data_IF_289862171215
#
_entry.id   IF_289862171215
#
_cell.length_a   1.000
_cell.length_b   1.000
_cell.length_c   1.000
_cell.angle_alpha   90.00
_cell.angle_beta   90.00
_cell.angle_gamma   90.00
#
_symmetry.space_group_name_H-M   'P 1'
#
loop_
_entity.id
_entity.type
_entity.pdbx_description
1 polymer ?
#
# COMPACT_ATOMS: atom_id res chain seq x y z
N UNK A 1 11.20 -22.39 -9.21
CA UNK A 1 11.48 -22.38 -8.11
C UNK A 1 10.93 -21.06 -7.26
N UNK A 2 9.80 -20.41 -7.75
CA UNK A 2 9.49 -19.14 -7.34
C UNK A 2 9.65 -18.39 -6.12
N UNK A 3 11.05 -17.71 -5.71
CA UNK A 3 11.51 -16.81 -4.65
C UNK A 3 10.10 -15.75 -4.47
N UNK A 4 8.93 -15.78 -3.69
CA UNK A 4 8.24 -14.97 -3.37
C UNK A 4 9.10 -14.51 -2.06
N UNK A 5 9.75 -13.56 -2.69
CA UNK A 5 10.91 -12.36 -1.61
C UNK A 5 10.22 -11.55 -0.63
N UNK A 6 9.46 -11.55 0.36
CA UNK A 6 9.26 -10.55 1.05
C UNK A 6 9.71 -10.31 1.94
N UNK A 7 11.10 -9.39 1.95
CA UNK A 7 12.92 -9.28 2.77
C UNK A 7 12.05 -8.10 4.15
N UNK A 8 11.29 -7.34 4.19
CA UNK A 8 10.92 -6.63 5.21
C UNK A 8 10.06 -7.79 6.20
N UNK A 9 9.43 -8.16 5.60
CA UNK A 9 8.50 -9.30 6.69
C UNK A 9 9.36 -10.03 7.73
N UNK A 10 10.62 -10.55 6.99
CA UNK A 10 11.48 -11.21 7.59
C UNK A 10 12.56 -10.62 8.36
N UNK A 11 12.77 -9.66 7.99
CA UNK A 11 13.42 -8.28 9.32
C UNK A 11 12.69 -7.93 10.16
N UNK A 12 11.28 -8.13 10.03
CA UNK A 12 10.77 -7.60 11.21
C UNK A 12 10.64 -8.99 11.97
N UNK A 13 10.45 -9.89 11.82
CA UNK A 13 10.38 -11.14 12.35
C UNK A 13 11.79 -11.54 13.22
N UNK A 14 13.06 -10.92 12.63
CA UNK A 14 14.17 -11.12 12.90
C UNK A 14 14.37 -10.68 13.61
N UNK A 15 14.30 -9.07 14.08
CA UNK A 15 14.17 -7.89 15.19
C UNK A 15 13.08 -8.60 16.67
N UNK A 16 12.06 -9.11 16.24
CA UNK A 16 11.38 -9.26 17.18
C UNK A 16 11.87 -10.87 18.32
N UNK A 17 12.25 -11.86 17.56
CA UNK A 17 13.02 -12.68 17.65
C UNK A 17 14.45 -12.47 18.74
N UNK A 18 15.17 -11.64 17.80
CA UNK A 18 16.06 -11.01 19.08
C UNK A 18 15.68 -10.46 19.89
N UNK A 19 14.73 -9.39 20.04
CA UNK A 19 14.16 -9.29 21.37
C UNK A 19 13.60 -9.71 21.92
N UNK A 20 13.04 -10.57 21.80
CA UNK A 20 12.77 -12.31 22.80
C UNK A 20 14.04 -13.09 22.80
N UNK A 21 15.23 -12.59 22.73
CA UNK A 21 16.69 -13.28 23.63
C UNK A 21 17.16 -14.34 22.79
N UNK A 22 16.61 -14.83 21.24
CA UNK A 22 17.09 -15.60 20.37
C UNK A 22 17.99 -15.00 19.96
N UNK A 23 19.03 -15.62 19.82
CA UNK A 23 20.61 -15.53 18.82
C UNK A 23 19.92 -15.36 17.84
N UNK A 24 20.23 -14.30 16.88
CA UNK A 24 19.79 -14.13 14.99
C UNK A 24 20.62 -13.68 14.93
N UNK A 25 20.92 -14.35 13.47
CA UNK A 25 22.00 -14.27 12.70
C UNK A 25 21.05 -13.81 11.06
N UNK A 26 21.36 -12.37 10.45
CA UNK A 26 20.25 -12.19 9.16
C UNK A 26 21.43 -12.29 8.07
N UNK A 27 21.18 -13.09 7.08
CA UNK A 27 22.13 -13.23 6.04
C UNK A 27 21.82 -12.09 4.81
N UNK A 28 21.99 -11.41 4.14
CA UNK A 28 21.80 -11.19 2.75
C UNK A 28 22.71 -11.17 1.74
N UNK A 29 22.64 -11.45 0.76
CA UNK A 29 23.18 -12.23 -0.89
C UNK A 29 23.76 -10.25 -1.28
N UNK A 30 22.76 -9.90 -1.08
CA UNK A 30 23.62 -8.08 -1.56
C UNK A 30 24.59 -7.40 -1.08
N UNK A 31 24.78 -8.03 -0.17
CA UNK A 31 26.00 -7.00 1.09
C UNK A 31 25.11 -5.87 1.79
N UNK A 32 26.22 -5.43 2.45
CA UNK A 32 25.58 -4.72 3.74
C UNK A 32 25.05 -3.40 3.49
N UNK A 33 25.40 -2.30 2.29
CA UNK A 33 25.04 -1.67 1.78
C UNK A 33 24.05 -1.68 0.90
N UNK A 34 23.32 -2.82 0.69
CA UNK A 34 22.38 -3.26 -0.40
C UNK A 34 21.20 -3.65 0.82
N UNK A 35 20.81 -3.56 2.12
CA UNK A 35 19.80 -4.18 2.88
C UNK A 35 18.72 -3.71 2.59
N UNK A 36 17.63 -4.73 2.61
CA UNK A 36 15.85 -4.29 2.24
C UNK A 36 15.16 -5.38 0.95
N UNK A 37 16.36 -5.44 0.21
CA UNK A 37 15.68 -6.50 -1.14
C UNK A 37 15.08 -5.49 -2.13
N UNK A 38 13.91 -6.60 -2.47
CA UNK A 38 12.72 -5.25 -3.02
C UNK A 38 12.44 -4.00 -2.64
N UNK A 39 12.29 -3.49 -1.19
CA UNK A 39 12.50 -2.27 -0.48
C UNK A 39 14.05 -1.57 -0.80
N UNK A 40 13.88 -0.73 -1.74
CA UNK A 40 15.61 -0.59 -1.98
C UNK A 40 15.77 0.20 -3.19
N UNK A 41 16.88 1.52 -2.98
CA UNK A 41 17.19 2.53 -4.58
C UNK A 41 18.12 2.21 -5.18
N UNK A 42 17.71 2.92 -5.70
CA UNK A 42 19.18 3.18 -7.21
C UNK A 42 19.63 4.54 -7.23
N UNK A 43 20.79 4.69 -7.25
CA UNK A 43 21.12 6.85 -7.60
C UNK A 43 21.43 6.59 -8.94
N UNK A 44 21.20 7.08 -10.04
CA UNK A 44 21.74 7.52 -11.10
C UNK A 44 22.22 9.06 -11.27
N UNK A 45 23.82 9.05 -11.55
CA UNK A 45 24.89 10.42 -11.89
C UNK A 45 24.53 10.69 -10.59
N UNK A 46 24.49 10.38 -9.43
CA UNK A 46 24.51 11.36 -8.48
C UNK A 46 23.03 12.09 -7.93
N UNK A 47 22.68 12.06 -8.80
CA UNK A 47 21.79 13.37 -8.41
C UNK A 47 19.89 12.56 -8.51
N UNK A 48 19.71 11.36 -9.42
CA UNK A 48 18.33 11.15 -9.43
C UNK A 48 17.87 9.72 -8.62
N UNK A 49 17.50 9.66 -7.74
CA UNK A 49 17.01 8.48 -6.67
C UNK A 49 15.67 8.18 -7.31
N UNK A 50 15.96 6.67 -7.61
CA UNK A 50 14.23 5.87 -7.96
C UNK A 50 14.36 4.65 -7.09
N UNK A 51 13.62 4.38 -6.25
CA UNK A 51 12.83 3.42 -5.48
C UNK A 51 12.88 2.37 -6.70
N UNK A 52 13.30 1.12 -5.81
CA UNK A 52 12.96 -0.19 -6.59
C UNK A 52 11.84 -0.77 -6.36
N UNK A 53 11.20 -0.25 -5.33
CA UNK A 53 10.04 -1.45 -4.30
C UNK A 53 8.70 -1.01 -4.57
N UNK A 54 8.26 -0.78 -3.75
CA UNK A 54 6.79 -0.27 -3.49
C UNK A 54 6.81 0.75 -3.23
N UNK A 55 5.62 1.58 -4.12
CA UNK A 55 5.97 3.26 -4.33
C UNK A 55 4.91 3.25 -3.22
N UNK A 56 3.38 2.78 -2.78
CA UNK A 56 2.32 3.03 -2.06
C UNK A 56 2.93 2.58 -0.25
N UNK A 57 2.42 3.19 0.59
CA UNK A 57 2.44 2.64 2.02
C UNK A 57 0.79 3.16 2.09
N UNK A 58 0.08 1.90 2.11
CA UNK A 58 -1.27 1.87 2.30
C UNK A 58 -1.81 1.45 4.16
N UNK A 59 -0.83 0.89 4.99
CA UNK A 59 -1.06 0.62 6.24
C UNK A 59 0.21 1.09 7.11
N UNK A 60 0.36 2.22 7.34
CA UNK A 60 1.73 2.81 8.15
C UNK A 60 1.33 2.27 9.64
N UNK A 61 0.02 1.78 10.02
CA UNK A 61 -0.20 1.37 11.67
C UNK A 61 0.88 0.67 11.66
N UNK A 62 0.57 -0.99 10.73
CA UNK A 62 0.94 -2.09 10.70
C UNK A 62 2.75 -1.47 11.04
N UNK A 63 3.35 -0.85 10.17
CA UNK A 63 4.99 -0.41 10.88
C UNK A 63 5.10 0.25 12.27
N UNK A 64 4.54 1.04 12.14
CA UNK A 64 3.91 1.42 14.30
C UNK A 64 3.89 0.44 15.05
N UNK A 65 3.45 -0.07 14.90
CA UNK A 65 2.87 -1.74 15.69
C UNK A 65 4.38 -2.70 15.63
N UNK A 66 5.01 -2.50 14.45
CA UNK A 66 6.78 -3.52 14.91
C UNK A 66 7.00 -2.54 15.17
N UNK A 67 7.45 -1.40 15.35
CA UNK A 67 8.42 -0.88 15.74
C UNK A 67 8.24 -0.17 17.34
N UNK A 68 6.59 -0.22 17.76
CA UNK A 68 6.13 -0.39 18.90
C UNK A 68 6.60 -1.61 19.96
N UNK A 69 6.75 -2.83 19.04
CA UNK A 69 7.09 -4.47 19.73
C UNK A 69 8.15 -4.22 20.04
N UNK A 70 9.02 -3.46 19.61
CA UNK A 70 10.88 -3.28 19.33
C UNK A 70 10.75 -2.36 20.70
N UNK A 71 10.06 -1.61 21.48
CA UNK A 71 10.12 -0.59 22.10
C UNK A 71 10.79 0.47 21.29
N UNK A 72 10.32 1.10 19.94
CA UNK A 72 10.83 2.06 19.50
C UNK A 72 9.59 2.61 18.49
N UNK A 73 9.81 4.20 18.65
CA UNK A 73 9.29 4.77 17.81
C UNK A 73 9.38 5.02 16.15
N UNK A 74 8.71 4.77 15.12
CA UNK A 74 9.00 5.08 14.02
C UNK A 74 9.75 6.13 13.33
N UNK A 75 8.95 7.24 14.76
CA UNK A 75 9.34 8.50 13.75
C UNK A 75 10.20 8.99 14.43
N UNK A 76 11.77 7.90 14.76
CA UNK A 76 12.28 8.21 15.31
C UNK A 76 13.93 8.23 13.77
N UNK A 77 12.63 6.93 13.06
CA UNK A 77 13.54 6.64 11.68
C UNK A 77 12.95 7.08 10.68
N UNK A 78 11.85 7.50 10.15
CA UNK A 78 11.26 7.65 8.81
C UNK A 78 10.31 8.91 9.26
N UNK A 79 10.35 10.07 8.27
CA UNK A 79 9.33 10.91 8.36
C UNK A 79 8.07 10.31 7.62
N UNK A 80 7.16 10.35 7.49
CA UNK A 80 6.30 9.70 7.07
C UNK A 80 5.19 10.87 6.87
N UNK A 81 5.28 11.23 5.69
CA UNK A 81 4.09 12.47 5.09
C UNK A 81 3.20 11.77 4.34
N UNK A 82 1.66 12.53 4.66
CA UNK A 82 0.48 11.70 3.98
C UNK A 82 0.67 12.73 2.34
N UNK A 83 0.65 12.00 1.20
CA UNK A 83 0.05 12.66 -0.15
C UNK A 83 -0.98 12.38 -0.48
N UNK A 84 -1.65 14.15 -0.76
CA UNK A 84 -3.01 14.18 -1.31
C UNK A 84 -2.90 14.84 -3.00
N UNK A 85 -3.97 14.32 -3.69
CA UNK A 85 -4.66 13.33 -3.92
C UNK A 85 -3.86 11.68 -3.99
N UNK A 86 -4.31 10.74 -3.75
CA UNK A 86 -3.65 9.67 -3.28
C UNK A 86 -3.24 8.94 -4.84
N UNK A 87 -4.00 9.23 -5.85
CA UNK A 87 -3.43 9.18 -7.28
C UNK A 87 -4.53 9.87 -8.21
N UNK A 88 -4.04 9.67 -9.76
CA UNK A 88 -5.01 10.58 -10.25
C UNK A 88 -5.29 9.31 -11.65
N UNK A 89 -6.00 8.89 -11.79
CA UNK A 89 -6.85 8.07 -12.89
C UNK A 89 -7.05 8.47 -14.42
N UNK A 90 -6.13 8.62 -15.27
CA UNK A 90 -6.61 8.87 -17.19
C UNK A 90 -7.04 7.73 -17.87
N UNK A 91 -7.92 8.15 -17.63
CA UNK A 91 -9.18 7.23 -19.73
C UNK A 91 -8.40 8.11 -20.69
N UNK A 92 -8.83 6.95 -21.11
CA UNK A 92 -8.51 7.34 -23.12
C UNK A 92 -9.24 8.23 -23.71
N UNK A 93 -10.23 8.32 -23.20
CA UNK A 93 -11.25 9.52 -23.57
C UNK A 93 -10.92 10.58 -23.04
N UNK A 94 -9.54 10.87 -22.25
CA UNK A 94 -9.35 11.91 -21.38
C UNK A 94 -10.17 12.55 -20.42
N UNK A 95 -10.64 12.01 -19.87
CA UNK A 95 -11.95 11.93 -18.76
C UNK A 95 -10.66 11.13 -17.56
N UNK A 96 -10.65 11.72 -16.30
CA UNK A 96 -10.11 11.23 -15.00
C UNK A 96 -10.57 11.64 -13.93
N UNK A 97 -10.24 10.43 -12.98
CA UNK A 97 -10.76 10.57 -11.21
C UNK A 97 -9.54 10.85 -10.61
N UNK A 98 -9.46 11.70 -9.56
CA UNK A 98 -8.80 12.04 -8.51
C UNK A 98 -9.33 11.17 -7.33
N UNK A 99 -8.41 10.30 -6.52
CA UNK A 99 -8.84 9.73 -5.68
C UNK A 99 -8.15 10.71 -4.17
N UNK A 100 -9.34 11.13 -3.94
CA UNK A 100 -9.84 12.24 -3.08
C UNK A 100 -9.78 11.93 -1.98
N UNK A 101 -9.82 12.33 -0.12
CA UNK A 101 -10.17 11.50 0.35
C UNK A 101 -11.45 12.38 1.33
N UNK A 102 -12.13 13.04 0.63
CA UNK A 102 -13.35 13.97 0.63
C UNK A 102 -14.48 12.56 -0.23
N UNK A 103 -14.99 12.10 0.38
CA UNK A 103 -16.08 10.97 0.45
C UNK A 103 -16.83 11.55 -0.21
N UNK A 104 -17.63 12.98 -0.71
CA UNK A 104 -18.73 13.72 -1.20
C UNK A 104 -18.03 13.60 -2.67
N UNK A 105 -16.39 14.34 -2.41
CA UNK A 105 -16.19 14.19 -3.63
C UNK A 105 -15.87 13.38 -4.62
N UNK A 106 -15.30 12.43 -4.35
CA UNK A 106 -15.35 11.18 -4.31
C UNK A 106 -16.48 10.40 -5.36
N UNK A 107 -17.92 10.50 -4.56
CA UNK A 107 -19.30 10.20 -4.98
C UNK A 107 -19.59 11.30 -6.40
N UNK A 108 -19.26 12.77 -6.09
CA UNK A 108 -19.65 13.84 -7.16
C UNK A 108 -18.40 13.22 -8.58
N UNK A 109 -17.09 12.44 -8.31
CA UNK A 109 -16.62 12.78 -9.56
C UNK A 109 -17.16 11.39 -10.22
N UNK A 110 -17.31 10.14 -9.39
CA UNK A 110 -18.02 8.67 -10.24
C UNK A 110 -19.47 9.20 -10.68
N UNK A 111 -20.14 9.57 -10.04
CA UNK A 111 -21.54 10.57 -10.38
C UNK A 111 -21.59 10.89 -12.09
N UNK A 112 -20.46 11.71 -11.96
CA UNK A 112 -19.88 12.90 -13.62
C UNK A 112 -19.94 11.56 -14.61
N UNK A 113 -19.02 10.47 -14.04
CA UNK A 113 -18.37 9.49 -15.54
C UNK A 113 -19.10 8.46 -15.87
N UNK A 114 -20.29 7.85 -14.40
CA UNK A 114 -20.79 6.97 -14.43
C UNK A 114 -22.54 7.48 -13.55
N UNK A 115 -23.17 8.37 -14.52
CA UNK A 115 -24.43 8.23 -13.58
C UNK A 115 -25.49 6.95 -13.54
N UNK A 116 -25.75 7.19 -12.47
CA UNK A 116 -26.87 5.95 -11.52
C UNK A 116 -26.08 4.61 -11.00
N UNK A 117 -24.77 4.53 -11.12
CA UNK A 117 -24.16 3.46 -9.85
C UNK A 117 -24.37 3.95 -8.67
N UNK A 118 -24.46 5.01 -8.02
CA UNK A 118 -24.41 5.61 -6.87
C UNK A 118 -25.64 5.11 -6.08
N UNK A 119 -25.67 3.75 -5.53
CA UNK A 119 -27.11 3.34 -5.30
C UNK A 119 -26.95 3.96 -3.56
N UNK A 120 -27.17 4.72 -3.01
CA UNK A 120 -27.41 5.49 -1.84
C UNK A 120 -27.98 4.02 -0.93
N UNK A 121 -28.29 3.14 -1.11
CA UNK A 121 -28.67 2.27 -0.42
C UNK A 121 -27.47 1.25 -0.14
N UNK A 122 -26.22 1.33 -0.70
CA UNK A 122 -25.48 0.66 -0.58
C UNK A 122 -24.40 0.72 0.67
N UNK A 123 -24.92 2.23 0.87
CA UNK A 123 -23.86 3.10 2.14
C UNK A 123 -23.47 2.68 3.14
N UNK A 124 -24.37 1.89 3.92
CA UNK A 124 -24.80 0.81 5.19
C UNK A 124 -23.91 0.05 5.00
N UNK A 125 -23.13 -0.32 4.43
CA UNK A 125 -22.13 -1.81 4.01
C UNK A 125 -20.81 -2.02 4.30
N UNK A 126 -20.70 -0.52 3.82
CA UNK A 126 -18.69 -0.28 3.42
C UNK A 126 -18.61 0.59 4.20
N UNK A 127 -19.40 1.49 5.04
CA UNK A 127 -18.67 2.53 6.20
C UNK A 127 -18.92 1.67 7.64
N UNK A 128 -20.04 0.88 8.01
CA UNK A 128 -19.94 -0.09 8.94
C UNK A 128 -19.10 -1.09 9.32
N UNK A 129 -18.26 -1.92 9.50
CA UNK A 129 -17.61 -3.28 8.90
C UNK A 129 -18.33 -4.39 9.42
N UNK A 130 -19.62 -4.62 8.65
CA UNK A 130 -20.82 -5.30 8.55
C UNK A 130 -20.51 -6.53 7.08
N UNK A 131 -19.93 -7.10 6.71
CA UNK A 131 -20.48 -8.18 5.85
C UNK A 131 -21.54 -7.67 4.53
N UNK A 132 -21.30 -6.43 3.65
CA UNK A 132 -22.63 -6.89 2.64
C UNK A 132 -21.21 -7.65 1.37
N UNK A 133 -22.48 -8.42 1.55
CA UNK A 133 -22.17 -9.49 0.10
C UNK A 133 -22.10 -8.44 -1.14
N UNK A 134 -21.47 -8.07 -1.56
CA UNK A 134 -21.58 -6.98 -2.85
C UNK A 134 -22.52 -7.81 -4.19
N UNK A 135 -23.23 -7.51 -4.33
CA UNK A 135 -24.21 -8.35 -5.50
C UNK A 135 -24.02 -8.26 -7.19
N UNK A 136 -22.49 -7.65 -7.07
CA UNK A 136 -21.36 -7.91 -7.89
C UNK A 136 -20.99 -9.26 -8.47
N UNK A 137 -22.15 -9.54 -9.75
CA UNK A 137 -21.30 -10.95 -10.40
C UNK A 137 -20.30 -10.58 -10.87
N UNK A 138 -18.85 -10.77 -10.29
CA UNK A 138 -17.54 -10.70 -11.13
C UNK A 138 -17.24 -11.64 -11.84
N UNK A 139 -17.98 -12.79 -12.31
CA UNK A 139 -17.68 -13.29 -13.71
C UNK A 139 -18.46 -12.79 -14.85
N UNK A 140 -19.20 -12.02 -14.70
CA UNK A 140 -19.74 -11.30 -15.42
C UNK A 140 -19.00 -9.98 -16.72
N UNK A 141 -18.56 -8.97 -15.35
CA UNK A 141 -17.80 -7.77 -15.87
C UNK A 141 -16.29 -7.80 -16.46
N UNK A 142 -15.53 -9.43 -16.25
CA UNK A 142 -14.35 -9.82 -16.39
C UNK A 142 -14.49 -10.25 -17.74
N UNK A 143 -15.25 -10.43 -18.24
CA UNK A 143 -15.61 -11.05 -19.84
C UNK A 143 -15.63 -10.06 -21.08
N UNK A 144 -15.84 -8.52 -20.09
CA UNK A 144 -15.92 -7.52 -21.20
C UNK A 144 -14.69 -7.17 -21.43
N UNK A 145 -13.48 -7.07 -20.68
CA UNK A 145 -12.36 -6.99 -20.56
C UNK A 145 -11.13 -7.79 -21.20
N UNK A 146 -11.50 -9.14 -21.97
CA UNK A 146 -10.59 -10.18 -22.64
C UNK A 146 -11.29 -10.13 -23.73
#
# INVERSE_FOLDING_TARGET
>A
MTRRNNQLKRLAVAARLAKAGARVLVVEKNGEEDVGGRVNERILDGRYRFETGPSLLLLPDAFRETFRDLGRDLSDFVNIRRVMPAYKVYFDDGTSVVLSDDAADMERQIEAIEPAQVDVAGRRGITDGADAECGVDAREHIKRWQ
#
